data_IF_598338632139
#
_entry.id   IF_598338632139
#
_cell.length_a   1.000
_cell.length_b   1.000
_cell.length_c   1.000
_cell.angle_alpha   90.00
_cell.angle_beta   90.00
_cell.angle_gamma   90.00
#
_symmetry.space_group_name_H-M   'P 1'
#
loop_
_entity.id
_entity.type
_entity.pdbx_description
1 polymer ?
#
# COMPACT_ATOMS: atom_id res chain seq x y z
N UNK A 1 12.03 21.20 2.45
CA UNK A 1 12.67 20.50 2.12
C UNK A 1 12.42 19.01 3.05
N UNK A 2 11.70 18.08 2.78
CA UNK A 2 11.27 17.31 3.97
C UNK A 2 13.06 16.28 4.24
N UNK A 3 12.96 16.68 5.05
CA UNK A 3 14.46 15.45 6.02
C UNK A 3 13.50 14.00 6.29
N UNK A 4 14.38 13.37 5.32
CA UNK A 4 14.18 12.18 5.48
C UNK A 4 14.37 11.12 6.98
N UNK A 5 13.44 10.25 7.46
CA UNK A 5 12.98 9.57 8.92
C UNK A 5 14.20 8.95 8.67
N UNK A 6 14.57 8.39 9.98
CA UNK A 6 15.69 7.28 10.47
C UNK A 6 15.13 6.04 10.04
N UNK A 7 14.15 5.52 9.45
CA UNK A 7 13.66 4.86 8.99
C UNK A 7 13.02 4.62 7.54
N UNK A 8 13.33 5.14 6.94
CA UNK A 8 13.10 5.55 5.52
C UNK A 8 14.56 5.26 5.44
N UNK A 9 15.61 5.75 5.75
CA UNK A 9 17.12 5.36 5.71
C UNK A 9 17.38 4.18 5.77
N UNK A 10 17.32 3.58 6.45
CA UNK A 10 17.68 2.11 7.36
C UNK A 10 16.68 1.10 5.91
N UNK A 11 15.45 1.96 6.15
CA UNK A 11 15.10 0.69 4.89
C UNK A 11 15.52 0.76 3.45
N UNK A 12 16.26 2.09 2.70
CA UNK A 12 16.49 2.55 1.70
C UNK A 12 18.06 1.34 1.87
N UNK A 13 18.97 1.37 3.15
CA UNK A 13 20.40 0.79 3.21
C UNK A 13 19.83 -0.78 3.26
N UNK A 14 18.98 -1.20 3.60
CA UNK A 14 18.45 -3.05 3.45
C UNK A 14 18.52 -3.45 2.20
N UNK A 15 17.67 -2.77 1.62
CA UNK A 15 17.00 -2.56 -0.04
C UNK A 15 18.32 -2.89 -1.05
N UNK A 16 19.32 -1.66 -0.53
CA UNK A 16 20.69 -1.83 -1.10
C UNK A 16 21.24 -2.94 -1.15
N UNK A 17 21.67 -3.45 0.17
CA UNK A 17 22.76 -4.29 0.37
C UNK A 17 22.24 -5.64 0.27
N UNK A 18 20.53 -5.95 -0.09
CA UNK A 18 19.91 -7.47 0.01
C UNK A 18 20.18 -7.13 -1.81
N UNK A 19 20.11 -6.21 -2.54
CA UNK A 19 19.85 -6.25 -4.13
C UNK A 19 21.46 -6.14 -4.38
N UNK A 20 22.80 -5.88 -3.94
CA UNK A 20 23.89 -5.91 -4.08
C UNK A 20 24.50 -6.91 -3.31
N UNK A 21 24.37 -7.74 -2.49
CA UNK A 21 23.85 -9.58 -1.98
C UNK A 21 23.89 -10.44 -3.14
N UNK A 22 22.52 -10.43 -3.71
CA UNK A 22 22.22 -11.19 -4.77
C UNK A 22 22.95 -10.88 -5.92
N UNK A 23 23.49 -9.93 -6.34
CA UNK A 23 24.29 -9.69 -7.84
C UNK A 23 25.44 -10.02 -7.44
N UNK A 24 26.33 -10.01 -6.61
CA UNK A 24 27.74 -10.81 -6.32
C UNK A 24 27.45 -12.07 -6.61
N UNK A 25 26.73 -12.82 -5.73
CA UNK A 25 26.32 -14.30 -6.01
C UNK A 25 25.99 -14.81 -7.36
N UNK A 26 25.31 -14.39 -7.83
CA UNK A 26 24.62 -14.36 -9.41
C UNK A 26 26.44 -14.15 -10.62
N UNK A 27 27.40 -13.79 -10.09
CA UNK A 27 28.52 -13.83 -11.05
C UNK A 27 29.77 -13.93 -10.15
N UNK A 28 30.35 -14.63 -9.79
CA UNK A 28 31.78 -14.94 -9.49
C UNK A 28 32.89 -14.17 -10.81
N UNK A 29 33.19 -12.87 -10.93
CA UNK A 29 34.23 -12.48 -11.49
C UNK A 29 33.80 -12.02 -12.50
N UNK A 30 32.64 -11.30 -12.79
CA UNK A 30 32.20 -10.57 -13.86
C UNK A 30 32.31 -8.68 -14.55
N UNK A 31 32.83 -8.49 -15.03
CA UNK A 31 33.34 -7.25 -14.86
C UNK A 31 32.42 -5.77 -13.77
N UNK A 32 33.17 -5.41 -13.05
CA UNK A 32 32.31 -4.07 -12.10
C UNK A 32 31.56 -4.00 -12.91
N UNK A 33 30.34 -3.53 -12.31
CA UNK A 33 29.46 -2.32 -12.74
C UNK A 33 30.21 -0.91 -13.26
N UNK A 34 29.77 -0.34 -14.18
CA UNK A 34 30.39 1.28 -14.33
C UNK A 34 29.87 1.86 -13.12
N UNK A 35 30.52 2.46 -12.35
CA UNK A 35 30.39 3.76 -11.19
C UNK A 35 28.75 4.34 -11.35
N UNK A 36 28.77 4.13 -12.77
CA UNK A 36 27.36 5.52 -13.52
C UNK A 36 26.54 4.62 -13.39
N UNK A 37 26.29 3.46 -13.63
CA UNK A 37 25.65 2.63 -13.89
C UNK A 37 24.83 1.77 -12.42
N UNK A 38 25.94 1.87 -11.20
CA UNK A 38 25.47 1.48 -10.04
C UNK A 38 24.88 2.72 -9.41
N UNK A 39 25.40 4.30 -9.44
CA UNK A 39 24.65 5.00 -9.38
C UNK A 39 23.45 5.49 -9.88
N UNK A 40 22.90 5.01 -11.27
CA UNK A 40 21.69 5.40 -11.77
C UNK A 40 20.99 3.94 -11.07
N UNK A 41 21.37 3.19 -10.94
CA UNK A 41 20.64 1.58 -10.43
C UNK A 41 20.42 2.46 -8.57
N UNK A 42 21.11 2.53 -7.94
CA UNK A 42 21.01 2.99 -6.65
C UNK A 42 20.31 4.35 -6.29
N UNK A 43 20.40 5.10 -7.49
CA UNK A 43 19.49 6.39 -6.85
C UNK A 43 17.97 6.33 -7.43
N UNK A 44 17.56 5.17 -8.35
CA UNK A 44 15.98 4.51 -8.53
C UNK A 44 15.62 3.62 -7.54
N UNK A 45 16.55 2.96 -6.88
CA UNK A 45 16.35 1.62 -5.60
C UNK A 45 15.99 3.26 -4.15
N UNK A 46 16.76 4.19 -4.34
CA UNK A 46 16.70 5.22 -3.14
C UNK A 46 15.38 6.08 -3.64
N UNK A 47 15.07 6.53 -4.76
CA UNK A 47 13.60 7.26 -4.93
C UNK A 47 12.91 5.91 -4.48
N UNK A 48 13.02 4.91 -5.15
CA UNK A 48 11.96 3.71 -5.02
C UNK A 48 11.52 3.89 -3.43
N UNK A 49 12.30 3.65 -2.79
CA UNK A 49 12.71 3.16 -1.03
C UNK A 49 12.07 4.61 -0.63
N UNK A 50 12.20 5.66 -1.12
CA UNK A 50 11.79 7.15 -0.63
C UNK A 50 10.19 7.55 -0.83
N UNK A 51 9.56 6.62 -1.84
CA UNK A 51 8.38 6.57 -1.57
C UNK A 51 7.50 6.85 -0.68
N UNK A 52 6.49 7.24 -0.22
CA UNK A 52 5.86 7.37 0.74
C UNK A 52 5.09 6.33 1.25
N UNK A 53 5.07 5.43 2.39
CA UNK A 53 4.17 4.20 2.73
C UNK A 53 3.04 5.18 3.24
N UNK A 54 2.11 4.09 2.51
CA UNK A 54 1.04 4.18 2.69
C UNK A 54 0.58 4.40 4.53
N UNK A 55 1.50 3.89 5.19
CA UNK A 55 0.81 4.39 6.42
C UNK A 55 1.19 5.58 7.12
N UNK A 56 2.44 6.26 6.32
CA UNK A 56 2.28 7.76 6.17
C UNK A 56 1.23 8.76 5.76
N UNK A 57 0.40 8.17 5.17
CA UNK A 57 -1.13 8.93 4.65
C UNK A 57 -2.07 8.72 5.80
N UNK A 58 -2.36 9.56 6.51
CA UNK A 58 -3.07 9.23 7.76
C UNK A 58 -3.91 10.67 8.23
N UNK A 59 -4.76 10.66 8.87
CA UNK A 59 -5.50 11.69 9.52
C UNK A 59 -5.52 11.48 10.78
N UNK A 60 -5.45 12.35 11.64
CA UNK A 60 -6.03 11.92 13.15
C UNK A 60 -7.49 11.88 13.75
N UNK A 61 -8.11 11.21 14.01
CA UNK A 61 -9.39 11.36 13.88
C UNK A 61 -9.75 10.84 15.75
N UNK A 62 -10.39 11.69 16.23
CA UNK A 62 -10.91 11.35 17.78
C UNK A 62 -12.50 10.82 17.43
N UNK A 63 -12.06 9.45 17.62
CA UNK A 63 -13.55 8.16 18.00
C UNK A 63 -13.77 7.91 19.65
N UNK A 64 -14.66 8.27 19.62
CA UNK A 64 -15.08 8.00 21.46
C UNK A 64 -14.25 8.33 22.48
N UNK A 65 -13.42 9.25 21.76
CA UNK A 65 -12.64 10.52 22.85
C UNK A 65 -10.95 9.62 22.65
N UNK A 66 -10.94 8.59 21.81
CA UNK A 66 -9.43 8.13 22.23
C UNK A 66 -9.15 8.62 20.16
N UNK A 67 -7.76 9.21 20.47
CA UNK A 67 -7.20 9.17 18.76
C UNK A 67 -6.74 7.90 18.09
N UNK A 68 -7.33 8.12 17.08
CA UNK A 68 -7.14 6.77 16.29
C UNK A 68 -6.83 7.77 14.69
N UNK A 69 -5.63 6.50 13.98
CA UNK A 69 -5.09 6.89 12.54
C UNK A 69 -6.78 6.65 11.81
N UNK A 70 -6.77 7.36 11.20
CA UNK A 70 -7.39 6.49 10.19
C UNK A 70 -6.93 7.52 8.60
N UNK A 71 -6.94 6.38 7.59
CA UNK A 71 -6.26 6.47 6.11
C UNK A 71 -7.33 6.78 4.86
N UNK A 72 -7.39 7.54 4.38
CA UNK A 72 -8.43 7.98 2.96
C UNK A 72 -7.87 6.90 2.03
N UNK A 73 -8.67 6.84 1.13
CA UNK A 73 -8.62 5.93 -0.24
C UNK A 73 -7.34 5.87 -0.79
N UNK A 74 -6.71 6.97 -0.98
CA UNK A 74 -5.40 7.43 -1.95
C UNK A 74 -4.62 6.08 -0.60
N UNK A 75 -4.30 6.12 0.62
CA UNK A 75 -3.45 5.09 1.16
C UNK A 75 -3.73 3.57 0.80
N UNK A 76 -5.13 3.60 0.87
CA UNK A 76 -5.55 1.91 0.52
C UNK A 76 -5.25 1.67 -0.99
N UNK A 77 -5.29 2.79 -1.65
CA UNK A 77 -5.32 2.50 -3.43
C UNK A 77 -3.64 2.28 -3.75
N UNK A 78 -2.37 3.20 -2.39
CA UNK A 78 -1.26 2.87 -2.57
C UNK A 78 -0.85 1.53 -2.01
N UNK A 79 -1.78 1.36 -1.25
CA UNK A 79 -1.09 -0.46 -0.22
C UNK A 79 -1.24 -1.79 -1.06
N UNK A 80 -2.57 -1.10 -2.25
CA UNK A 80 -2.93 -2.51 -3.38
C UNK A 80 -2.47 -2.40 -4.25
N UNK A 81 -1.66 -1.31 -4.60
CA UNK A 81 -0.96 -0.28 -6.36
C UNK A 81 -1.73 -0.51 -6.85
N UNK A 82 -3.23 -0.10 -6.29
CA UNK A 82 -3.85 0.51 -7.30
C UNK A 82 -4.26 2.10 -7.83
N UNK A 83 -4.70 2.46 -8.98
CA UNK A 83 -4.99 3.85 -8.58
C UNK A 83 -6.42 4.15 -8.36
N UNK A 84 -6.26 5.42 -7.68
CA UNK A 84 -7.60 5.44 -6.84
C UNK A 84 -9.28 5.01 -7.10
N UNK A 85 -8.84 5.74 -8.38
CA UNK A 85 -10.42 5.21 -9.38
C UNK A 85 -10.62 3.93 -9.37
N UNK A 86 -9.85 2.59 -9.73
CA UNK A 86 -10.23 1.45 -9.92
C UNK A 86 -10.71 0.94 -8.25
N UNK A 87 -10.30 1.79 -7.17
CA UNK A 87 -10.71 1.32 -5.43
C UNK A 87 -12.37 2.32 -5.78
N UNK A 88 -12.52 3.36 -5.90
CA UNK A 88 -13.68 3.57 -6.30
C UNK A 88 -14.76 2.93 -7.44
N UNK A 89 -14.23 2.42 -8.28
CA UNK A 89 -14.93 1.19 -9.01
C UNK A 89 -15.34 -0.10 -8.34
N UNK A 90 -14.30 -0.44 -7.54
CA UNK A 90 -13.99 -1.89 -7.04
C UNK A 90 -15.70 -1.38 -5.58
N UNK A 91 -15.17 -0.51 -5.26
CA UNK A 91 -16.53 -0.46 -4.18
C UNK A 91 -18.15 -0.03 -4.75
N UNK A 92 -17.95 0.05 -6.31
CA UNK A 92 -19.15 0.91 -6.83
C UNK A 92 -19.79 -0.72 -7.29
N UNK A 93 -19.35 -1.30 -7.14
CA UNK A 93 -19.34 -3.03 -8.34
C UNK A 93 -19.62 -3.78 -7.27
N UNK A 94 -19.20 -3.74 -6.22
CA UNK A 94 -19.03 -4.44 -4.40
C UNK A 94 -18.21 -5.68 -4.85
N UNK A 95 -17.45 -4.97 -5.12
CA UNK A 95 -15.86 -6.06 -5.29
C UNK A 95 -15.23 -5.61 -3.73
N UNK A 96 -15.03 -4.51 -3.62
CA UNK A 96 -14.63 -3.90 -2.12
C UNK A 96 -16.02 -3.26 -1.53
N UNK A 97 -16.37 -3.44 -0.20
CA UNK A 97 -17.00 -2.88 1.30
C UNK A 97 -17.10 -1.65 1.01
N UNK A 98 -18.03 -0.71 1.48
CA UNK A 98 -18.07 0.27 1.29
C UNK A 98 -17.36 1.09 2.31
N UNK A 99 -16.46 2.13 2.95
CA UNK A 99 -15.88 2.81 3.58
C UNK A 99 -16.54 3.25 4.77
N UNK A 100 -16.10 2.26 6.09
CA UNK A 100 -16.95 2.20 7.22
C UNK A 100 -16.90 3.59 7.99
N UNK A 101 -15.73 4.59 7.66
CA UNK A 101 -15.64 6.07 8.10
C UNK A 101 -15.92 6.66 6.72
N UNK A 102 -16.90 7.71 7.10
CA UNK A 102 -17.45 8.96 5.87
C UNK A 102 -17.40 10.04 6.59
N UNK A 103 -16.62 11.00 6.10
CA UNK A 103 -16.37 12.56 6.33
C UNK A 103 -17.37 13.63 5.27
N UNK A 104 -18.59 14.25 6.02
CA UNK A 104 -18.59 15.24 4.84
C UNK A 104 -17.58 16.17 4.84
N UNK A 105 -17.15 17.08 3.77
CA UNK A 105 -16.25 17.83 3.39
C UNK A 105 -17.50 18.85 3.00
N UNK A 106 -16.61 20.21 3.28
CA UNK A 106 -17.15 21.31 2.88
C UNK A 106 -16.88 21.74 1.25
N UNK A 107 -16.47 20.64 0.51
CA UNK A 107 -16.53 20.34 -0.88
C UNK A 107 -17.63 20.01 -1.88
N UNK A 108 -18.12 20.48 -2.75
CA UNK A 108 -19.06 19.38 -3.55
C UNK A 108 -18.98 18.24 -4.18
N UNK A 109 -17.51 17.84 -3.79
CA UNK A 109 -17.13 16.77 -4.57
C UNK A 109 -17.13 15.18 -3.91
N UNK A 110 -18.00 15.41 -2.70
CA UNK A 110 -18.83 14.01 -2.00
C UNK A 110 -17.85 13.81 -0.60
N UNK A 111 -18.35 12.83 -0.27
CA UNK A 111 -17.87 12.07 1.59
C UNK A 111 -16.52 11.52 1.06
N UNK A 112 -15.64 12.47 2.28
CA UNK A 112 -14.43 11.75 2.56
C UNK A 112 -14.22 10.12 2.47
N UNK A 113 -13.24 8.97 2.31
CA UNK A 113 -13.31 7.98 3.30
C UNK A 113 -12.63 7.19 3.63
N UNK A 114 -12.56 6.86 4.93
CA UNK A 114 -11.28 6.53 5.61
C UNK A 114 -11.59 5.05 6.07
N UNK A 115 -10.55 4.27 6.53
CA UNK A 115 -10.36 3.11 6.67
C UNK A 115 -9.53 3.38 7.99
N UNK A 116 -9.27 2.22 8.39
CA UNK A 116 -8.33 2.45 9.76
C UNK A 116 -7.04 0.95 9.22
N UNK A 117 -6.40 1.30 10.03
CA UNK A 117 -4.59 0.21 9.55
C UNK A 117 -4.97 -0.98 9.51
N UNK A 118 -6.00 -2.11 10.48
CA UNK A 118 -6.54 -3.02 10.38
C UNK A 118 -7.27 -3.16 8.85
N UNK A 119 -7.89 -2.08 8.62
CA UNK A 119 -8.77 -2.52 6.89
C UNK A 119 -7.72 -2.55 5.88
N UNK A 120 -6.68 -1.78 6.06
CA UNK A 120 -6.11 -1.74 5.17
C UNK A 120 -4.82 -3.16 4.92
N UNK A 121 -4.28 -3.31 5.85
CA UNK A 121 -3.16 -4.46 6.37
C UNK A 121 -4.55 -5.70 5.73
N UNK A 122 -5.24 -6.13 6.13
CA UNK A 122 -6.45 -7.24 5.81
C UNK A 122 -6.32 -7.37 3.92
N UNK A 123 -6.76 -5.96 3.90
CA UNK A 123 -7.27 -6.31 2.50
C UNK A 123 -5.98 -6.46 1.90
N UNK A 124 -4.55 -5.73 2.26
CA UNK A 124 -3.25 -5.96 1.93
C UNK A 124 -2.91 -7.27 1.55
N UNK A 125 -3.48 -8.08 2.66
CA UNK A 125 -3.27 -9.71 3.18
C UNK A 125 -3.88 -10.27 2.00
N UNK A 126 -4.96 -9.86 1.86
CA UNK A 126 -5.59 -10.79 1.09
C UNK A 126 -5.54 -10.72 -0.57
N UNK A 127 -5.20 -9.25 -0.85
CA UNK A 127 -4.60 -9.07 -1.88
C UNK A 127 -3.76 -9.73 -2.46
N UNK A 128 -2.52 -9.82 -1.84
CA UNK A 128 -1.41 -10.12 -2.13
C UNK A 128 -1.37 -11.82 -2.37
N UNK A 129 -2.33 -12.51 -1.52
CA UNK A 129 -2.91 -14.39 -1.51
C UNK A 129 -3.61 -14.81 -2.53
N UNK A 130 -4.29 -13.50 -2.99
CA UNK A 130 -5.53 -13.83 -4.38
C UNK A 130 -4.10 -13.23 -5.75
N UNK A 131 -3.18 -12.98 -5.80
CA UNK A 131 -2.26 -12.31 -6.70
C UNK A 131 -2.65 -11.22 -7.23
N UNK A 132 -3.36 -10.16 -6.85
CA UNK A 132 -3.73 -8.63 -6.81
C UNK A 132 -2.77 -8.13 -6.73
N UNK A 133 -1.56 -7.70 -6.00
CA UNK A 133 -1.23 -6.44 -6.14
C UNK A 133 0.00 -6.84 -7.64
N UNK A 134 0.60 -5.63 -7.69
CA UNK A 134 1.37 -5.15 -9.27
C UNK A 134 2.56 -5.26 -9.27
N UNK A 135 2.65 -6.78 -8.96
CA UNK A 135 4.64 -7.27 -9.38
C UNK A 135 4.47 -8.65 -8.68
N UNK A 136 2.90 -9.63 -8.88
CA UNK A 136 3.18 -10.82 -9.00
C UNK A 136 3.16 -11.18 -10.40
N UNK A 137 4.05 -11.79 -11.27
CA UNK A 137 4.69 -12.34 -12.39
C UNK A 137 3.17 -12.86 -13.19
N UNK A 138 2.32 -12.87 -12.23
CA UNK A 138 0.88 -13.97 -12.62
C UNK A 138 -0.15 -13.10 -13.73
N UNK A 139 -0.76 -13.41 -14.71
CA UNK A 139 -1.80 -13.08 -15.18
C UNK A 139 -3.02 -11.81 -14.58
N UNK A 140 -2.93 -10.72 -15.42
CA UNK A 140 -4.31 -9.77 -15.06
C UNK A 140 -5.17 -10.40 -14.80
N UNK A 141 -5.31 -10.64 -13.13
CA UNK A 141 -6.42 -11.35 -12.71
C UNK A 141 -7.31 -10.55 -12.62
N UNK A 142 -8.47 -10.80 -13.30
CA UNK A 142 -9.58 -9.92 -12.73
C UNK A 142 -10.06 -9.85 -11.07
N UNK A 143 -10.39 -8.90 -10.73
CA UNK A 143 -11.18 -9.03 -8.85
C UNK A 143 -11.89 -10.12 -9.23
N UNK A 144 -13.23 -9.52 -10.09
CA UNK A 144 -14.45 -10.72 -9.89
C UNK A 144 -14.20 -12.31 -10.35
N UNK A 145 -12.88 -12.86 -10.38
CA UNK A 145 -12.33 -13.86 -10.55
C UNK A 145 -11.73 -14.57 -9.21
N UNK A 146 -11.62 -13.62 -8.50
CA UNK A 146 -11.18 -13.65 -7.32
C UNK A 146 -11.32 -14.08 -6.02
N UNK A 147 -11.41 -14.72 -4.83
CA UNK A 147 -12.08 -14.52 -3.54
C UNK A 147 -11.94 -13.37 -2.62
N UNK A 148 -11.31 -12.49 -3.53
CA UNK A 148 -10.72 -10.85 -2.46
C UNK A 148 -12.17 -10.33 -2.06
N UNK A 149 -12.91 -10.30 -3.44
CA UNK A 149 -14.55 -9.72 -2.74
C UNK A 149 -14.84 -10.29 -1.23
N UNK A 150 -15.76 -11.79 -1.61
CA UNK A 150 -15.89 -12.63 -0.74
C UNK A 150 -15.34 -12.06 0.91
N UNK A 151 -13.92 -12.18 0.64
CA UNK A 151 -12.77 -11.91 2.16
C UNK A 151 -13.02 -10.22 2.64
N UNK A 152 -13.11 -9.80 1.23
CA UNK A 152 -13.24 -8.10 1.87
C UNK A 152 -14.11 -7.83 3.05
N UNK A 153 -14.88 -8.23 2.26
CA UNK A 153 -16.64 -8.39 2.92
C UNK A 153 -16.40 -9.04 4.13
N UNK A 154 -15.97 -10.41 4.55
CA UNK A 154 -15.60 -10.96 6.00
C UNK A 154 -15.00 -10.06 6.95
N UNK A 155 -13.77 -9.36 5.82
CA UNK A 155 -12.92 -8.74 7.06
C UNK A 155 -13.31 -7.66 7.68
N UNK A 156 -14.49 -6.90 6.63
CA UNK A 156 -15.29 -5.65 7.10
C UNK A 156 -15.78 -6.24 8.43
N UNK A 157 -16.64 -7.09 8.09
CA UNK A 157 -17.73 -7.37 9.00
C UNK A 157 -16.77 -8.10 10.83
N UNK A 158 -15.65 -9.12 10.68
CA UNK A 158 -15.15 -9.08 11.66
C UNK A 158 -14.87 -8.16 12.76
N UNK A 159 -13.70 -6.91 11.70
CA UNK A 159 -13.61 -5.62 12.46
C UNK A 159 -14.72 -4.84 12.88
N UNK A 160 -16.17 -4.79 12.03
CA UNK A 160 -16.77 -4.23 12.72
C UNK A 160 -17.59 -4.27 14.22
N UNK A 161 -17.80 -6.00 14.19
CA UNK A 161 -17.79 -6.81 15.30
C UNK A 161 -16.89 -6.45 16.49
N UNK A 162 -15.45 -6.09 16.36
CA UNK A 162 -14.54 -5.92 17.11
C UNK A 162 -14.70 -4.66 17.64
N UNK A 163 -15.73 -3.64 17.06
CA UNK A 163 -15.48 -2.22 17.22
C UNK A 163 -16.40 -1.68 18.17
N UNK A 164 -17.51 -2.68 18.41
CA UNK A 164 -18.89 -2.55 19.11
C UNK A 164 -18.13 -3.05 20.30
#
# INVERSE_FOLDING_TARGET
>A
MSELTPDQIENAFRKVRETFADEVRLRPGSATVSPDQLERRMSKVIEESLEPDWRDIHEDFMVGGMGQRMYPISALAMALERAVGIMRRWESRGYLPKAPFRRLNDSPRGRHRFYTEAHIEGLESIAREEGLLRGAKQRKLHVGQTRFPERAHELFRQLKESQD
#
